data_IF_701350892768
#
_entry.id   IF_701350892768
#
_cell.length_a   1.000
_cell.length_b   1.000
_cell.length_c   1.000
_cell.angle_alpha   90.00
_cell.angle_beta   90.00
_cell.angle_gamma   90.00
#
_symmetry.space_group_name_H-M   'P 1'
#
loop_
_entity.id
_entity.type
_entity.pdbx_description
1 polymer ?
#
# COMPACT_ATOMS: atom_id res chain seq x y z
N UNK A 1 17.18 6.92 -15.09
CA UNK A 1 15.91 7.50 -15.68
C UNK A 1 14.59 6.26 -16.04
N UNK A 2 15.38 5.20 -16.76
CA UNK A 2 14.41 3.85 -16.85
C UNK A 2 13.60 3.12 -16.07
N UNK A 3 14.32 3.26 -14.67
CA UNK A 3 13.92 2.27 -13.39
C UNK A 3 12.60 3.13 -13.08
N UNK A 4 13.10 4.88 -13.02
CA UNK A 4 12.03 5.46 -12.31
C UNK A 4 10.53 5.77 -13.44
N UNK A 5 10.72 5.81 -14.61
CA UNK A 5 10.02 5.93 -15.38
C UNK A 5 9.01 4.60 -15.26
N UNK A 6 9.74 3.27 -15.16
CA UNK A 6 8.69 2.07 -14.90
C UNK A 6 7.95 2.05 -13.63
N UNK A 7 8.89 2.61 -12.41
CA UNK A 7 8.19 2.70 -11.20
C UNK A 7 6.88 3.78 -11.45
N UNK A 8 6.65 4.78 -12.16
CA UNK A 8 5.42 5.50 -12.10
C UNK A 8 4.23 4.97 -13.33
N UNK A 9 5.20 4.38 -14.26
CA UNK A 9 3.89 3.46 -15.15
C UNK A 9 3.35 2.12 -14.73
N UNK A 10 3.97 1.72 -13.57
CA UNK A 10 3.14 0.41 -12.73
C UNK A 10 2.26 1.11 -11.72
N UNK A 11 2.33 1.92 -10.87
CA UNK A 11 1.24 3.00 -10.27
C UNK A 11 0.49 3.73 -11.49
N UNK A 12 0.87 4.18 -12.19
CA UNK A 12 -0.08 4.21 -13.29
C UNK A 12 -1.34 3.13 -13.97
N UNK A 13 -0.76 1.94 -14.09
CA UNK A 13 -1.12 1.09 -14.80
C UNK A 13 -2.13 0.65 -12.81
N UNK A 14 -1.55 0.83 -12.08
CA UNK A 14 -2.24 -0.05 -11.08
C UNK A 14 -4.05 1.15 -10.61
N UNK A 15 -3.18 2.32 -10.78
CA UNK A 15 -4.53 3.06 -10.55
C UNK A 15 -5.36 2.69 -11.59
N UNK A 16 -5.41 2.74 -12.58
CA UNK A 16 -5.77 2.17 -14.53
C UNK A 16 -6.79 1.07 -13.51
N UNK A 17 -6.37 -0.01 -12.95
CA UNK A 17 -6.82 -1.32 -12.68
C UNK A 17 -7.86 -1.09 -11.57
N UNK A 18 -7.45 0.13 -10.55
CA UNK A 18 -8.43 0.28 -9.40
C UNK A 18 -9.87 1.21 -10.42
N UNK A 19 -9.03 2.10 -10.92
CA UNK A 19 -10.53 3.01 -11.53
C UNK A 19 -11.39 1.96 -12.14
N UNK A 20 -10.68 0.78 -13.00
CA UNK A 20 -11.92 -0.71 -13.90
C UNK A 20 -12.54 -1.14 -12.87
N UNK A 21 -11.65 -1.52 -11.44
CA UNK A 21 -12.50 -2.47 -11.16
C UNK A 21 -13.62 -1.67 -9.62
N UNK A 22 -13.45 -0.15 -10.12
CA UNK A 22 -14.89 0.40 -9.79
C UNK A 22 -15.61 1.41 -10.15
N UNK A 23 -17.02 1.32 -9.53
CA UNK A 23 -17.92 2.61 -10.50
C UNK A 23 -17.52 3.61 -9.63
N UNK A 24 -16.76 4.02 -8.42
CA UNK A 24 -16.16 5.52 -8.01
C UNK A 24 -16.03 5.96 -9.63
N UNK A 25 -16.40 7.55 -9.38
CA UNK A 25 -15.99 8.78 -10.14
C UNK A 25 -15.14 9.86 -9.89
N UNK A 26 -15.19 10.82 -10.68
CA UNK A 26 -15.06 12.58 -10.11
C UNK A 26 -14.01 12.69 -8.97
N UNK A 27 -14.30 13.12 -8.37
CA UNK A 27 -13.68 13.79 -6.80
C UNK A 27 -13.22 12.35 -5.60
N UNK A 28 -14.64 11.33 -5.77
CA UNK A 28 -14.32 9.95 -4.87
C UNK A 28 -13.60 9.38 -5.45
N UNK A 29 -13.31 8.73 -6.99
CA UNK A 29 -11.93 8.42 -7.59
C UNK A 29 -11.11 8.99 -7.41
N UNK A 30 -10.91 9.81 -7.30
CA UNK A 30 -9.42 11.00 -7.20
C UNK A 30 -8.69 10.54 -6.00
N UNK A 31 -9.51 10.64 -4.79
CA UNK A 31 -9.49 10.87 -3.79
C UNK A 31 -9.07 9.80 -2.90
N UNK A 32 -9.75 8.57 -3.33
CA UNK A 32 -9.63 6.87 -3.41
C UNK A 32 -8.31 6.57 -3.69
N UNK A 33 -7.77 7.10 -4.91
CA UNK A 33 -6.40 6.91 -6.18
C UNK A 33 -5.23 7.49 -4.98
N UNK A 34 -5.52 9.20 -4.94
CA UNK A 34 -4.60 10.05 -4.09
C UNK A 34 -4.44 9.14 -2.81
N UNK A 35 -5.48 9.11 -2.12
CA UNK A 35 -4.90 8.21 -0.67
C UNK A 35 -4.22 6.99 -0.74
N UNK A 36 -4.55 6.26 -1.72
CA UNK A 36 -3.71 5.14 -1.83
C UNK A 36 -2.15 5.71 -1.80
N UNK A 37 -1.82 6.38 -3.10
CA UNK A 37 -0.20 7.21 -3.71
C UNK A 37 0.12 7.43 -2.23
N UNK A 38 -0.55 8.46 -1.66
CA UNK A 38 0.20 9.30 -0.51
C UNK A 38 0.40 8.81 0.84
N UNK A 39 -0.69 8.06 1.12
CA UNK A 39 -0.40 7.16 2.16
C UNK A 39 0.17 5.76 2.28
N UNK A 40 -0.29 4.95 1.58
CA UNK A 40 0.72 3.57 1.32
C UNK A 40 1.81 3.76 0.26
N UNK A 41 2.14 4.62 -0.50
CA UNK A 41 3.27 4.92 -1.90
C UNK A 41 4.23 5.73 -0.48
N UNK A 42 3.57 6.92 -0.48
CA UNK A 42 4.73 7.18 0.51
C UNK A 42 4.65 7.51 1.93
N UNK A 43 3.62 7.93 2.44
CA UNK A 43 3.70 8.07 4.48
C UNK A 43 4.38 6.99 4.87
N UNK A 44 3.88 5.87 4.25
CA UNK A 44 3.86 4.38 4.97
C UNK A 44 5.76 4.32 4.87
N UNK A 45 6.25 4.29 3.85
CA UNK A 45 7.51 4.56 3.71
C UNK A 45 8.28 5.27 4.76
N UNK A 46 7.86 6.73 4.51
CA UNK A 46 9.00 7.54 4.96
C UNK A 46 8.69 7.32 6.16
N UNK A 47 7.66 7.63 7.00
CA UNK A 47 7.76 6.91 8.61
C UNK A 47 8.55 5.64 8.82
N UNK A 48 8.83 4.50 8.19
CA UNK A 48 10.03 3.68 8.69
C UNK A 48 11.01 3.93 8.16
N UNK A 49 11.22 4.70 7.03
CA UNK A 49 12.93 5.65 6.94
C UNK A 49 13.26 6.32 7.78
N UNK A 50 12.00 6.87 8.87
CA UNK A 50 12.80 7.56 9.76
C UNK A 50 12.86 6.86 10.53
N UNK A 51 11.94 6.25 11.26
CA UNK A 51 11.82 5.11 12.51
C UNK A 51 13.69 4.26 12.42
N UNK A 52 14.22 3.78 11.25
CA UNK A 52 14.69 3.40 10.96
C UNK A 52 16.17 4.42 10.86
N UNK A 53 15.83 5.41 11.18
CA UNK A 53 17.32 6.57 10.81
C UNK A 53 17.98 6.68 9.99
N UNK A 54 16.89 6.00 8.46
CA UNK A 54 17.65 6.34 7.04
C UNK A 54 17.45 8.06 6.53
N UNK A 55 16.22 8.82 7.12
CA UNK A 55 16.70 9.79 7.20
C UNK A 55 15.99 11.31 7.83
N UNK A 56 16.20 12.40 7.75
CA UNK A 56 15.75 12.80 8.83
C UNK A 56 14.03 13.51 8.63
N UNK A 57 13.47 14.20 9.44
CA UNK A 57 12.02 14.55 9.31
C UNK A 57 11.86 15.69 8.33
N UNK A 58 12.66 16.87 7.93
CA UNK A 58 13.05 17.75 6.91
C UNK A 58 12.97 17.04 5.54
N UNK A 59 13.82 15.90 5.47
CA UNK A 59 14.03 15.38 3.89
C UNK A 59 12.65 14.73 3.43
N UNK A 60 12.12 14.06 4.79
CA UNK A 60 11.08 13.20 4.57
C UNK A 60 9.31 14.01 4.40
N UNK A 61 9.40 15.61 4.92
CA UNK A 61 8.61 15.88 4.17
C UNK A 61 8.46 16.59 3.19
N UNK A 62 9.91 16.88 2.39
CA UNK A 62 10.06 17.32 1.15
C UNK A 62 9.73 16.26 0.55
N UNK A 63 9.99 15.28 0.66
CA UNK A 63 10.03 13.97 -0.13
C UNK A 63 8.51 13.51 0.10
N UNK A 64 7.70 13.69 0.62
CA UNK A 64 6.14 13.31 0.96
C UNK A 64 5.49 14.61 0.02
N UNK A 65 5.95 15.50 -0.17
CA UNK A 65 5.73 16.93 -0.44
C UNK A 65 5.89 16.53 -2.64
N UNK A 66 7.02 16.10 -2.99
CA UNK A 66 7.01 15.94 -4.10
C UNK A 66 6.08 14.74 -4.77
N UNK A 67 6.19 13.55 -3.76
CA UNK A 67 4.98 12.17 -4.40
C UNK A 67 3.90 12.43 -4.44
N UNK A 68 3.52 13.59 -3.01
CA UNK A 68 1.79 13.81 -3.27
C UNK A 68 1.33 14.38 -4.24
N UNK A 69 2.62 15.53 -5.11
CA UNK A 69 2.25 16.08 -6.61
C UNK A 69 2.40 15.08 -7.39
N UNK A 70 3.34 14.36 -7.50
CA UNK A 70 3.00 13.16 -8.23
C UNK A 70 1.72 12.40 -8.43
N UNK A 71 1.21 11.44 -7.16
CA UNK A 71 0.31 10.94 -7.09
C UNK A 71 -0.83 11.72 -7.30
N UNK A 72 -1.33 13.23 -7.13
CA UNK A 72 -1.92 13.97 -7.64
C UNK A 72 -2.15 13.76 -9.04
N UNK A 73 -1.31 13.68 -9.72
CA UNK A 73 -0.81 14.28 -11.41
C UNK A 73 -1.71 12.59 -11.63
N UNK A 74 -0.99 11.70 -11.40
CA UNK A 74 -1.68 10.00 -11.95
C UNK A 74 -2.85 10.17 -11.48
N UNK A 75 -3.33 10.46 -10.44
CA UNK A 75 -4.81 10.19 -10.15
C UNK A 75 -5.93 11.09 -10.86
N UNK A 76 -4.96 12.30 -11.08
CA UNK A 76 -6.26 13.41 -12.05
C UNK A 76 -6.55 12.49 -13.15
N UNK A 77 -4.79 12.07 -13.92
CA UNK A 77 -4.83 11.45 -15.01
C UNK A 77 -5.81 9.90 -15.51
N UNK A 78 -5.76 9.46 -14.25
CA UNK A 78 -6.50 8.18 -14.27
C UNK A 78 -8.31 8.42 -14.19
N UNK A 79 -8.28 9.47 -13.37
CA UNK A 79 -10.12 9.87 -13.33
C UNK A 79 -10.40 10.29 -14.41
N UNK A 80 -9.57 10.82 -15.02
CA UNK A 80 -9.99 12.00 -15.78
C UNK A 80 -10.12 11.02 -17.26
N UNK A 81 -9.43 9.86 -16.84
CA UNK A 81 -9.74 9.28 -18.41
C UNK A 81 -11.01 7.85 -18.00
N UNK A 82 -11.31 7.83 -17.12
CA UNK A 82 -11.77 6.60 -16.56
C UNK A 82 -13.21 6.60 -17.15
N UNK A 83 -13.51 5.80 -17.96
CA UNK A 83 -15.22 5.59 -18.61
C UNK A 83 -16.06 5.47 -17.61
N UNK A 84 -17.31 6.19 -18.11
CA UNK A 84 -18.26 6.05 -17.74
C UNK A 84 -19.61 4.78 -17.26
N UNK A 85 -18.81 4.10 -16.32
CA UNK A 85 -20.42 3.12 -15.61
C UNK A 85 -20.96 3.12 -14.63
N UNK A 86 -22.22 2.58 -14.74
CA UNK A 86 -23.45 2.89 -14.10
C UNK A 86 -22.82 2.68 -12.83
N UNK A 87 -23.42 3.42 -11.53
CA UNK A 87 -23.53 2.67 -10.63
C UNK A 87 -24.20 1.78 -9.95
N UNK A 88 -22.94 0.59 -9.40
CA UNK A 88 -23.30 -0.08 -8.33
C UNK A 88 -23.53 0.14 -7.38
N UNK A 89 -24.59 -0.73 -6.56
CA UNK A 89 -25.03 -0.67 -4.62
C UNK A 89 -23.15 -0.61 -4.21
N UNK A 90 -23.26 0.30 -3.10
CA UNK A 90 -22.05 0.45 -2.62
C UNK A 90 -21.74 -0.75 -1.65
N UNK A 91 -20.45 -1.61 -1.42
CA UNK A 91 -20.45 -2.69 -0.51
C UNK A 91 -20.65 -2.07 0.86
N UNK A 92 -21.22 -2.65 1.50
CA UNK A 92 -20.96 -2.34 3.24
C UNK A 92 -19.82 -3.00 3.80
N UNK A 93 -19.31 -2.32 3.91
CA UNK A 93 -17.71 -2.39 4.54
C UNK A 93 -18.08 -2.39 5.72
N UNK A 94 -17.21 -3.71 6.92
CA UNK A 94 -17.55 -4.08 8.17
C UNK A 94 -16.02 -3.12 8.80
N UNK A 95 -16.06 -2.44 9.73
CA UNK A 95 -15.28 -1.61 10.61
C UNK A 95 -15.14 -1.61 12.12
N UNK A 96 -15.65 -2.94 11.97
CA UNK A 96 -15.84 -3.47 13.38
C UNK A 96 -13.97 -3.41 14.54
N UNK A 97 -14.26 -3.07 15.28
CA UNK A 97 -13.00 -3.42 16.23
C UNK A 97 -12.04 -4.45 16.08
N UNK A 98 -12.89 -5.76 16.36
CA UNK A 98 -11.94 -6.96 15.98
C UNK A 98 -11.46 -7.72 14.23
N UNK A 99 -12.31 -6.66 13.49
CA UNK A 99 -11.41 -6.99 12.17
C UNK A 99 -10.37 -5.47 11.79
N UNK A 100 -10.28 -4.74 12.26
CA UNK A 100 -9.46 -3.69 12.37
C UNK A 100 -7.81 -4.27 13.18
N UNK A 101 -8.27 -4.92 14.55
CA UNK A 101 -7.51 -5.73 15.21
C UNK A 101 -6.82 -7.11 13.85
N UNK A 102 -8.03 -7.76 13.65
CA UNK A 102 -7.54 -8.84 12.67
C UNK A 102 -6.48 -8.53 11.34
N UNK A 103 -6.81 -7.22 10.84
CA UNK A 103 -5.94 -6.59 9.58
C UNK A 103 -4.43 -5.91 10.48
N UNK A 104 -4.52 -5.30 11.71
CA UNK A 104 -3.54 -5.05 12.15
C UNK A 104 -2.30 -6.33 12.51
N UNK A 105 -3.22 -7.32 13.37
CA UNK A 105 -2.19 -8.44 13.45
C UNK A 105 -1.73 -8.78 12.19
N UNK A 106 -2.78 -9.66 11.50
CA UNK A 106 -1.85 -9.84 10.17
C UNK A 106 -0.65 -8.84 9.55
N UNK A 107 -1.13 -7.98 9.48
CA UNK A 107 0.00 -6.96 9.26
C UNK A 107 1.48 -7.32 9.49
N UNK A 108 1.49 -7.11 10.97
CA UNK A 108 2.49 -7.70 12.09
C UNK A 108 3.16 -9.06 11.57
N UNK A 109 1.94 -10.00 11.52
CA UNK A 109 2.47 -11.66 11.29
C UNK A 109 3.12 -11.49 9.75
N UNK A 110 2.75 -10.83 8.73
CA UNK A 110 3.18 -10.88 7.19
C UNK A 110 4.98 -9.98 7.41
N UNK A 111 4.95 -8.92 8.49
CA UNK A 111 5.72 -8.44 8.38
C UNK A 111 7.07 -9.02 8.71
N UNK A 112 6.78 -9.45 10.12
CA UNK A 112 7.73 -10.23 10.58
C UNK A 112 8.40 -11.90 10.41
N UNK A 113 7.01 -12.54 9.48
CA UNK A 113 7.53 -13.21 8.48
C UNK A 113 8.24 -13.33 7.44
N UNK A 114 8.14 -12.16 7.53
CA UNK A 114 9.13 -11.72 5.40
C UNK A 114 9.89 -10.95 5.81
N UNK A 115 10.38 -10.68 7.06
CA UNK A 115 11.55 -10.23 7.38
C UNK A 115 12.63 -11.43 8.13
N UNK A 116 12.34 -11.83 8.49
CA UNK A 116 12.93 -13.58 9.27
C UNK A 116 13.12 -14.18 7.84
N UNK A 117 12.23 -13.92 6.62
CA UNK A 117 12.75 -15.12 5.69
C UNK A 117 14.21 -14.26 4.77
N UNK A 118 13.87 -12.78 5.02
CA UNK A 118 14.92 -12.10 4.07
C UNK A 118 16.41 -11.98 4.85
N UNK A 119 15.97 -12.03 5.90
CA UNK A 119 17.19 -11.12 7.24
C UNK A 119 18.59 -11.90 7.00
N UNK A 120 18.48 -12.86 6.37
CA UNK A 120 19.87 -13.59 6.55
C UNK A 120 20.61 -13.16 5.24
N UNK A 121 19.66 -12.66 3.94
CA UNK A 121 20.05 -11.72 3.04
C UNK A 121 20.84 -10.44 2.87
N UNK A 122 20.24 -9.68 4.20
CA UNK A 122 20.50 -8.47 4.46
C UNK A 122 21.15 -7.81 5.74
N UNK A 123 21.33 -9.01 6.16
CA UNK A 123 21.90 -8.73 7.63
C UNK A 123 23.05 -8.12 7.93
N UNK A 124 24.04 -8.56 6.79
CA UNK A 124 25.31 -7.59 6.90
C UNK A 124 25.13 -6.39 6.64
N UNK A 125 23.85 -6.05 5.82
CA UNK A 125 24.10 -4.19 5.46
C UNK A 125 23.02 -3.71 6.74
N UNK A 126 22.50 -4.72 8.10
CA UNK A 126 22.09 -3.74 9.29
C UNK A 126 22.90 -3.59 10.23
N UNK A 127 24.21 -4.61 9.83
CA UNK A 127 25.16 -4.54 11.14
C UNK A 127 26.07 -3.07 11.60
N UNK A 128 25.59 -2.51 10.73
CA UNK A 128 25.99 -1.08 11.34
C UNK A 128 24.96 -0.10 11.41
N UNK A 129 23.68 -0.60 11.48
CA UNK A 129 22.58 0.52 11.63
C UNK A 129 21.93 0.37 12.79
N UNK A 130 20.82 1.12 13.15
CA UNK A 130 20.42 1.70 14.33
C UNK A 130 19.09 0.57 13.63
N UNK A 131 19.00 -0.71 14.96
CA UNK A 131 17.54 -1.53 14.28
C UNK A 131 16.91 -1.19 15.81
N UNK A 132 15.48 0.10 15.55
CA UNK A 132 14.72 -0.60 16.99
C UNK A 132 14.35 -0.94 17.33
N UNK A 133 13.75 -1.52 18.98
CA UNK A 133 13.45 -2.45 19.60
C UNK A 133 12.22 -2.59 18.95
N UNK A 134 12.27 -4.14 19.47
CA UNK A 134 10.92 -4.97 19.18
C UNK A 134 9.25 -4.17 18.78
N UNK A 135 8.88 -3.87 20.38
CA UNK A 135 8.04 -3.09 20.58
C UNK A 135 7.61 -1.87 19.82
N UNK A 136 9.04 -1.00 19.50
CA UNK A 136 9.07 0.33 19.09
C UNK A 136 8.40 0.04 17.09
N UNK A 137 9.04 -1.69 16.52
CA UNK A 137 8.71 -2.03 15.46
C UNK A 137 7.25 -2.11 15.00
N UNK A 138 7.04 -2.77 15.95
CA UNK A 138 5.45 -3.67 15.86
C UNK A 138 4.55 -2.26 16.25
N UNK A 139 4.89 -1.52 16.96
CA UNK A 139 4.10 0.11 17.33
C UNK A 139 3.93 0.95 15.84
N UNK A 140 5.15 0.99 15.38
CA UNK A 140 5.32 1.60 13.75
C UNK A 140 4.59 0.91 12.74
N UNK A 141 4.88 -0.40 12.85
CA UNK A 141 3.90 -1.53 12.08
C UNK A 141 2.50 -1.32 12.05
N UNK A 142 1.90 -1.11 13.39
CA UNK A 142 0.34 -0.93 13.86
C UNK A 142 -0.37 0.19 13.36
N UNK A 143 1.03 0.82 13.20
CA UNK A 143 0.08 2.62 12.33
C UNK A 143 0.43 2.77 10.92
N UNK A 144 1.42 1.76 10.30
CA UNK A 144 1.07 1.44 8.82
C UNK A 144 -0.24 0.96 8.75
N UNK A 145 -0.43 -0.12 9.49
CA UNK A 145 -1.21 -0.91 8.86
C UNK A 145 -2.90 -0.30 9.14
N UNK A 146 -2.76 1.07 9.67
CA UNK A 146 -4.13 1.80 9.90
C UNK A 146 -4.07 2.49 8.93
N UNK A 147 -2.97 2.81 8.23
CA UNK A 147 -2.92 3.69 7.11
C UNK A 147 -3.08 3.55 5.72
N UNK A 148 -3.10 1.94 5.82
CA UNK A 148 -3.57 0.97 4.78
C UNK A 148 -5.02 0.56 4.72
N UNK A 149 -5.37 0.29 6.33
CA UNK A 149 -6.65 0.13 6.36
C UNK A 149 -7.71 2.04 6.13
N UNK A 150 -6.94 2.75 6.08
CA UNK A 150 -7.66 4.12 6.06
C UNK A 150 -7.56 4.33 4.69
N UNK A 151 -6.51 4.36 3.56
CA UNK A 151 -6.52 4.28 2.44
C UNK A 151 -7.62 3.50 1.53
N UNK A 152 -7.46 1.87 1.73
CA UNK A 152 -8.54 1.08 1.47
C UNK A 152 -9.94 1.29 1.84
N UNK A 153 -10.53 1.54 3.09
CA UNK A 153 -11.63 2.50 3.00
C UNK A 153 -12.32 3.03 2.06
N UNK A 154 -11.64 4.24 1.87
CA UNK A 154 -11.87 4.92 0.61
C UNK A 154 -12.31 4.15 -0.55
N UNK A 155 -11.48 3.51 -1.39
CA UNK A 155 -11.28 2.42 -2.20
C UNK A 155 -12.27 1.63 -2.21
N UNK A 156 -12.67 0.86 -1.12
CA UNK A 156 -13.59 -0.29 -1.06
C UNK A 156 -15.15 0.77 -1.20
N UNK A 157 -15.43 1.74 -0.10
CA UNK A 157 -16.77 2.58 -0.29
C UNK A 157 -16.96 3.37 -2.07
N UNK A 158 -16.10 3.11 -2.74
CA UNK A 158 -16.42 3.25 -4.15
C UNK A 158 -16.75 1.98 -4.89
N UNK A 159 -16.86 0.53 -4.05
CA UNK A 159 -17.51 -0.46 -5.10
C UNK A 159 -16.71 -1.50 -5.70
N UNK A 160 -15.19 -1.48 -5.57
CA UNK A 160 -14.56 -2.68 -5.78
C UNK A 160 -14.60 -3.48 -6.13
N UNK A 161 -15.01 -4.19 -7.32
CA UNK A 161 -14.74 -5.51 -7.49
C UNK A 161 -13.48 -6.11 -7.38
N UNK A 162 -13.46 -7.64 -7.25
CA UNK A 162 -12.46 -8.37 -6.87
C UNK A 162 -11.45 -7.79 -5.52
N UNK A 163 -12.38 -7.39 -4.57
CA UNK A 163 -11.25 -6.43 -3.69
C UNK A 163 -10.04 -6.69 -3.38
N UNK A 164 -10.29 -7.95 -2.73
CA UNK A 164 -9.30 -8.90 -2.17
C UNK A 164 -7.71 -8.73 -3.24
N UNK A 165 -8.18 -9.18 -4.61
CA UNK A 165 -7.25 -9.21 -5.68
C UNK A 165 -6.39 -7.82 -6.00
N UNK A 166 -7.63 -6.64 -5.99
CA UNK A 166 -6.96 -5.52 -6.41
C UNK A 166 -6.61 -4.97 -5.76
N UNK A 167 -6.73 -4.89 -4.02
CA UNK A 167 -5.72 -4.62 -3.14
C UNK A 167 -4.64 -5.41 -2.94
N UNK A 168 -4.56 -6.16 -3.28
CA UNK A 168 -2.93 -6.93 -3.27
C UNK A 168 -2.54 -6.50 -4.23
N UNK A 169 -2.74 -6.30 -5.26
CA UNK A 169 -1.50 -5.69 -6.79
C UNK A 169 -1.49 -4.05 -6.03
N UNK A 170 -2.53 -3.33 -5.80
CA UNK A 170 -2.36 -2.05 -5.80
C UNK A 170 -1.05 -1.83 -4.29
N UNK A 171 -1.59 -2.96 -3.00
CA UNK A 171 -0.46 -2.78 -2.35
C UNK A 171 1.07 -3.33 -2.46
N UNK A 172 0.85 -4.51 -3.24
CA UNK A 172 2.42 -4.98 -3.77
C UNK A 172 2.93 -3.98 -4.61
N UNK A 173 2.08 -3.27 -5.37
CA UNK A 173 3.04 -2.24 -6.66
C UNK A 173 3.36 -1.29 -5.74
N UNK A 174 2.92 -0.45 -5.09
CA UNK A 174 2.44 0.66 -5.22
C UNK A 174 2.89 1.08 -2.99
N UNK A 175 3.15 -0.08 -2.53
CA UNK A 175 4.01 -0.34 -1.23
C UNK A 175 5.22 -1.01 -1.24
N UNK A 176 5.65 -1.44 -2.61
CA UNK A 176 6.46 -2.37 -2.53
C UNK A 176 7.52 -2.44 -3.86
N UNK A 177 6.84 -2.46 -4.72
CA UNK A 177 7.66 -2.76 -6.13
C UNK A 177 7.73 -1.40 -6.53
N UNK A 178 7.25 -0.45 -6.99
CA UNK A 178 7.28 0.70 -7.30
C UNK A 178 8.29 1.82 -6.90
N UNK A 179 8.28 1.88 -4.86
CA UNK A 179 9.33 2.51 -4.40
C UNK A 179 11.11 1.97 -4.54
N UNK A 180 11.07 0.57 -4.78
CA UNK A 180 12.06 -0.13 -4.89
C UNK A 180 12.68 0.01 -6.05
N UNK A 181 12.05 0.04 -7.34
CA UNK A 181 12.50 -0.12 -8.85
C UNK A 181 13.63 0.82 -8.57
N UNK A 182 13.72 1.79 -8.34
CA UNK A 182 14.70 3.55 -9.00
C UNK A 182 15.81 2.89 -7.96
N UNK A 183 16.65 3.38 -8.52
CA UNK A 183 18.53 3.23 -8.04
C UNK A 183 18.08 4.51 -6.84
N UNK A 184 18.67 3.71 -5.49
CA UNK A 184 18.57 4.33 -4.27
C UNK A 184 20.59 4.55 -3.52
N UNK A 185 20.67 5.45 -3.46
CA UNK A 185 22.00 5.66 -2.89
C UNK A 185 22.22 4.99 -1.56
N UNK A 186 20.84 5.29 -0.82
CA UNK A 186 20.37 4.53 0.57
C UNK A 186 20.49 3.15 0.66
N UNK A 187 20.39 2.09 -0.29
CA UNK A 187 19.95 1.00 -0.52
C UNK A 187 20.33 0.22 -1.32
N UNK A 188 21.56 -0.31 -1.66
CA UNK A 188 22.42 -0.92 -2.76
C UNK A 188 21.40 -2.36 -3.38
N UNK A 189 21.49 -2.38 -4.55
CA UNK A 189 20.11 -3.48 -5.90
C UNK A 189 20.65 -4.71 -4.54
N UNK A 190 21.95 -5.12 -4.60
CA UNK A 190 21.72 -6.97 -3.43
C UNK A 190 21.56 -6.48 -2.72
N UNK A 191 20.30 -5.54 -1.66
CA UNK A 191 19.69 -5.86 -0.88
C UNK A 191 18.34 -5.52 -1.03
N UNK A 192 17.90 -4.05 -2.17
CA UNK A 192 17.06 -3.75 -2.36
C UNK A 192 16.11 -4.23 -3.58
N UNK A 193 16.62 -5.58 -3.85
CA UNK A 193 15.99 -6.26 -4.91
C UNK A 193 15.14 -7.56 -4.46
N UNK A 194 16.13 -8.07 -3.82
CA UNK A 194 15.49 -9.09 -2.89
C UNK A 194 14.52 -8.37 -1.57
N UNK A 195 14.66 -7.24 -0.98
CA UNK A 195 13.89 -6.43 -0.16
C UNK A 195 12.51 -6.38 -1.39
N UNK A 196 12.37 -5.91 -2.34
CA UNK A 196 11.11 -5.48 -3.55
C UNK A 196 10.23 -6.43 -3.74
N UNK A 197 11.22 -7.48 -3.66
CA UNK A 197 10.42 -9.45 -3.77
C UNK A 197 9.52 -9.68 -2.32
N UNK A 198 10.19 -9.57 -1.45
CA UNK A 198 9.78 -9.31 0.15
C UNK A 198 8.70 -8.59 0.24
N UNK A 199 8.75 -7.49 0.08
CA UNK A 199 7.88 -6.56 0.19
C UNK A 199 6.68 -6.16 -0.51
N UNK A 200 7.43 -7.08 -2.21
CA UNK A 200 5.84 -7.29 -3.13
C UNK A 200 4.96 -8.28 -2.36
N UNK A 201 5.84 -9.26 -2.19
CA UNK A 201 4.66 -10.45 -1.89
C UNK A 201 3.78 -10.48 -0.61
N UNK A 202 4.53 -9.85 0.64
CA UNK A 202 4.15 -9.41 1.48
C UNK A 202 2.69 -8.36 1.67
N UNK A 203 2.66 -7.24 1.01
CA UNK A 203 1.97 -6.55 0.74
C UNK A 203 0.79 -7.18 -0.39
N UNK A 204 1.13 -7.65 -1.03
CA UNK A 204 0.02 -8.78 -1.75
C UNK A 204 -1.18 -9.11 -1.16
N UNK A 205 -0.50 -10.04 -0.44
CA UNK A 205 -1.08 -10.87 0.52
C UNK A 205 -1.98 -10.11 1.93
N UNK A 206 -1.43 -8.90 2.46
CA UNK A 206 -1.78 -7.92 2.86
C UNK A 206 -2.83 -7.51 2.53
N UNK A 207 -2.69 -6.66 1.24
CA UNK A 207 -3.92 -6.15 0.10
C UNK A 207 -4.89 -7.68 0.35
N UNK A 208 -4.82 -8.39 -0.20
CA UNK A 208 -5.94 -9.16 -0.04
C UNK A 208 -6.68 -10.56 1.00
N UNK A 209 -6.01 -9.76 2.15
CA UNK A 209 -6.51 -10.03 3.41
C UNK A 209 -7.21 -8.89 3.63
N UNK A 210 -6.73 -7.54 3.81
CA UNK A 210 -7.57 -6.75 4.00
C UNK A 210 -9.14 -6.34 3.45
N UNK A 211 -8.63 -6.83 2.02
CA UNK A 211 -10.10 -6.75 1.04
C UNK A 211 -11.06 -7.44 1.20
N UNK A 212 -10.38 -9.05 1.90
CA UNK A 212 -11.16 -9.84 2.17
C UNK A 212 -12.07 -9.81 3.54
N UNK A 213 -11.32 -9.34 5.22
CA UNK A 213 -11.71 -9.17 6.08
C UNK A 213 -12.94 -7.79 6.28
N UNK A 214 -12.17 -6.89 5.20
CA UNK A 214 -13.66 -5.52 5.31
C UNK A 214 -14.67 -5.85 3.97
N UNK A 215 -14.64 -6.73 3.47
CA UNK A 215 -15.73 -7.15 2.57
C UNK A 215 -16.76 -8.14 2.71
N UNK A 216 -15.86 -9.83 3.53
CA UNK A 216 -16.54 -11.16 3.50
C UNK A 216 -18.04 -11.28 4.38
N UNK A 217 -18.45 -10.09 4.82
CA UNK A 217 -19.71 -10.35 5.47
C UNK A 217 -21.08 -10.16 4.16
N UNK A 218 -20.51 -9.90 3.01
CA UNK A 218 -21.56 -9.34 2.02
C UNK A 218 -22.16 -10.79 1.33
N UNK A 219 -21.33 -11.31 1.03
CA UNK A 219 -21.76 -13.19 0.06
C UNK A 219 -21.85 -13.99 1.14
N UNK A 220 -22.24 -13.78 2.14
CA UNK A 220 -23.34 -15.41 3.15
C UNK A 220 -25.00 -14.57 3.01
N UNK A 221 -25.50 -13.35 3.02
CA UNK A 221 -26.43 -12.87 2.99
C UNK A 221 -27.21 -12.77 1.45
N UNK A 222 -26.33 -12.68 0.47
CA UNK A 222 -26.76 -12.97 -1.07
C UNK A 222 -27.24 -14.42 -1.41
N UNK A 223 -26.43 -15.30 -0.52
CA UNK A 223 -26.31 -16.68 -1.18
C UNK A 223 -27.31 -17.52 -0.13
N UNK A 224 -28.26 -16.87 0.88
CA UNK A 224 -29.13 -17.31 1.87
C UNK A 224 -30.68 -16.30 1.54
N UNK A 225 -30.82 -15.73 0.51
CA UNK A 225 -31.94 -15.10 -0.16
C UNK A 225 -32.25 -15.43 -1.40
#
# INVERSE_FOLDING_TARGET
MIALAASHLLILITFALIAWATPARGWRLFLALLALGAGVGSFNLLIEAIAFGVIGWAQAANAFAMQLGVFALLAALVTLASPKRPATNAPTLRLGPLRIAGVVLGYEALYVTAGMLVFPYVAAFYADHHIPAIGEVLALQAVRALVFVASSVLVLRGGLRFAPLVLGVAFSVIGGLSPLLPDNPLMPPEVRVPHAVEVGISNFLFGALTGWLLTRGNQRRTAAA
#
